data_IF_390389635437
#
_entry.id   IF_390389635437
#
_cell.length_a   1.000
_cell.length_b   1.000
_cell.length_c   1.000
_cell.angle_alpha   90.00
_cell.angle_beta   90.00
_cell.angle_gamma   90.00
#
_symmetry.space_group_name_H-M   'P 1'
#
loop_
_entity.id
_entity.type
_entity.pdbx_description
1 polymer ?
#
# COMPACT_ATOMS: atom_id res chain seq x y z
N UNK A 1 -20.61 13.09 -26.53
CA UNK A 1 -19.70 13.42 -25.58
C UNK A 1 -18.05 12.70 -25.28
N UNK A 2 -17.15 13.65 -25.54
CA UNK A 2 -15.97 13.24 -24.93
C UNK A 2 -15.39 12.94 -23.92
N UNK A 3 -15.05 11.57 -24.06
CA UNK A 3 -14.28 11.62 -22.29
C UNK A 3 -12.88 12.16 -22.41
N UNK A 4 -13.00 13.74 -22.37
CA UNK A 4 -11.47 14.27 -22.39
C UNK A 4 -10.51 12.70 -20.84
N UNK A 5 -9.95 12.35 -21.86
CA UNK A 5 -8.69 11.41 -20.54
C UNK A 5 -7.79 12.68 -19.88
N UNK A 6 -8.37 12.42 -18.63
CA UNK A 6 -7.61 13.17 -17.79
C UNK A 6 -6.38 12.73 -17.87
N UNK A 7 -5.70 14.12 -18.90
CA UNK A 7 -4.21 13.72 -19.07
C UNK A 7 -2.99 13.59 -17.85
N UNK A 8 -3.13 13.47 -16.92
CA UNK A 8 -1.83 13.06 -15.67
C UNK A 8 -1.21 14.34 -16.38
N UNK A 9 -1.01 14.76 -15.40
CA UNK A 9 0.10 16.26 -15.78
C UNK A 9 1.05 15.73 -16.62
N UNK A 10 2.28 16.62 -17.26
CA UNK A 10 3.33 15.81 -17.68
C UNK A 10 4.09 15.81 -16.49
N UNK A 11 4.14 16.55 -15.07
CA UNK A 11 5.29 16.31 -13.90
C UNK A 11 5.06 14.92 -13.09
N UNK A 12 5.02 13.62 -13.84
CA UNK A 12 4.96 12.44 -13.59
C UNK A 12 5.45 11.32 -14.50
N UNK A 13 6.26 11.09 -14.84
CA UNK A 13 6.46 10.03 -15.80
C UNK A 13 5.36 8.85 -15.53
N UNK A 14 5.17 8.02 -16.39
CA UNK A 14 4.39 6.98 -16.71
C UNK A 14 4.45 5.86 -16.16
N UNK A 15 6.20 5.46 -16.26
CA UNK A 15 6.55 4.63 -16.35
C UNK A 15 7.22 4.59 -14.84
N UNK A 16 7.54 5.65 -14.27
CA UNK A 16 7.35 5.70 -12.57
C UNK A 16 6.37 5.43 -11.72
N UNK A 17 4.91 5.60 -12.19
CA UNK A 17 4.03 5.41 -11.81
C UNK A 17 3.66 4.11 -12.04
N UNK A 18 3.72 3.27 -12.90
CA UNK A 18 3.75 2.18 -13.31
C UNK A 18 4.61 1.02 -12.54
N UNK A 19 5.81 1.94 -12.21
CA UNK A 19 6.68 0.34 -11.45
C UNK A 19 6.13 1.16 -10.01
N UNK A 20 5.70 2.37 -9.10
CA UNK A 20 5.33 2.46 -8.16
C UNK A 20 4.13 1.77 -7.69
N UNK A 21 2.97 0.95 -8.70
CA UNK A 21 1.87 0.80 -8.64
C UNK A 21 1.97 -0.96 -8.98
N UNK A 22 3.30 -1.26 -9.71
CA UNK A 22 3.45 -2.47 -9.87
C UNK A 22 4.17 -3.09 -8.20
N UNK A 23 4.86 -2.04 -7.63
CA UNK A 23 5.28 -3.22 -6.30
C UNK A 23 4.27 -2.89 -5.53
N UNK A 24 3.43 -1.92 -5.46
CA UNK A 24 2.25 -2.05 -4.03
C UNK A 24 1.61 -3.21 -4.54
N UNK A 25 1.17 -3.29 -5.85
CA UNK A 25 0.19 -4.45 -6.26
C UNK A 25 0.62 -5.88 -6.43
N UNK A 26 1.64 -6.09 -6.79
CA UNK A 26 2.77 -7.39 -6.37
C UNK A 26 2.86 -7.64 -4.94
N UNK A 27 2.75 -6.85 -3.83
CA UNK A 27 3.12 -7.16 -2.65
C UNK A 27 1.73 -7.25 -2.44
N UNK A 28 0.61 -6.43 -2.47
CA UNK A 28 -0.76 -6.84 -2.13
C UNK A 28 -1.34 -8.43 -2.84
N UNK A 29 -0.92 -8.83 -3.55
CA UNK A 29 -1.56 -10.39 -4.54
C UNK A 29 -0.53 -11.20 -3.67
N UNK A 30 1.26 -11.28 -3.66
CA UNK A 30 1.87 -12.20 -2.70
C UNK A 30 2.40 -12.55 -1.75
N UNK A 31 1.96 -11.06 -0.53
CA UNK A 31 2.30 -11.15 0.52
C UNK A 31 1.95 -12.58 1.39
N UNK A 32 2.87 -12.85 2.46
CA UNK A 32 2.65 -14.10 3.11
C UNK A 32 1.96 -13.06 4.52
N UNK A 33 0.78 -13.63 5.15
CA UNK A 33 0.35 -13.27 6.36
C UNK A 33 0.90 -12.38 7.55
N UNK A 34 2.62 -12.38 7.59
CA UNK A 34 3.25 -12.07 8.98
C UNK A 34 3.95 -10.68 7.58
N UNK A 35 3.51 -10.11 6.63
CA UNK A 35 3.68 -9.35 5.47
C UNK A 35 2.86 -8.25 5.30
N UNK A 36 1.18 -8.77 6.26
CA UNK A 36 0.26 -8.15 6.05
C UNK A 36 0.05 -6.86 6.84
N UNK A 37 -0.69 -5.99 6.60
CA UNK A 37 -1.42 -4.79 7.51
C UNK A 37 -1.83 -5.26 8.47
N UNK A 38 -0.83 -5.52 10.09
CA UNK A 38 -2.06 -5.88 11.02
C UNK A 38 -2.64 -5.03 12.06
N UNK A 39 -3.02 -5.15 12.95
CA UNK A 39 -3.76 -4.23 13.99
C UNK A 39 -2.43 -3.74 14.32
N UNK A 40 -1.96 -4.33 15.06
CA UNK A 40 -0.57 -3.69 15.94
C UNK A 40 0.34 -2.34 14.67
N UNK A 41 0.46 -3.16 13.83
CA UNK A 41 1.09 -1.92 12.48
C UNK A 41 0.08 -0.29 12.65
N UNK A 42 -0.77 -0.66 12.41
CA UNK A 42 -2.08 0.43 12.70
C UNK A 42 -1.83 1.12 13.75
N UNK A 43 -1.85 0.60 15.21
CA UNK A 43 -2.02 1.29 16.36
C UNK A 43 -0.64 1.75 16.59
N UNK A 44 0.32 1.18 15.94
CA UNK A 44 1.16 1.96 16.07
C UNK A 44 1.61 3.58 15.81
N UNK A 45 1.21 3.58 14.56
CA UNK A 45 0.98 4.50 13.01
C UNK A 45 -0.12 5.71 13.56
N UNK A 46 -0.93 5.10 14.02
CA UNK A 46 -2.47 6.18 14.44
C UNK A 46 -2.55 6.22 15.74
N UNK A 47 -2.45 5.85 16.78
CA UNK A 47 -2.85 5.33 17.95
C UNK A 47 -3.48 4.34 18.31
N UNK A 48 -3.18 3.97 19.77
CA UNK A 48 -4.53 2.88 20.09
C UNK A 48 -5.57 2.69 19.48
N UNK A 49 -6.61 3.67 19.92
CA UNK A 49 -8.15 4.16 19.59
C UNK A 49 -8.31 4.17 17.98
N UNK A 50 -7.42 4.98 17.25
CA UNK A 50 -7.50 5.26 15.83
C UNK A 50 -7.01 4.41 15.00
N UNK A 51 -5.86 3.83 15.59
CA UNK A 51 -5.23 2.77 15.07
C UNK A 51 -5.83 1.52 14.72
N UNK A 52 -6.99 0.91 15.64
CA UNK A 52 -8.05 -0.02 15.64
C UNK A 52 -9.17 -0.14 14.72
N UNK A 53 -9.67 1.80 14.95
CA UNK A 53 -10.94 1.92 13.71
C UNK A 53 -10.24 2.06 12.74
N UNK A 54 -9.17 2.48 12.06
CA UNK A 54 -8.33 2.11 10.57
C UNK A 54 -8.74 0.77 10.06
N UNK A 55 -7.61 -0.03 11.32
CA UNK A 55 -7.86 -1.43 11.05
C UNK A 55 -8.79 -2.42 10.86
N UNK A 56 -10.29 -1.86 11.77
CA UNK A 56 -11.56 -2.40 11.22
C UNK A 56 -11.97 -2.15 9.86
N UNK A 57 -11.58 -0.47 9.42
CA UNK A 57 -12.27 -0.37 8.05
C UNK A 57 -11.33 -0.85 6.75
N UNK A 58 -10.15 -1.19 7.27
CA UNK A 58 -9.24 -1.82 6.30
C UNK A 58 -10.42 -3.04 6.24
N UNK A 59 -10.12 -3.94 6.93
CA UNK A 59 -11.09 -4.92 7.32
C UNK A 59 -12.28 -5.17 6.42
N UNK A 60 -13.10 -4.08 6.88
CA UNK A 60 -14.16 -3.70 6.25
C UNK A 60 -14.56 -3.80 4.86
N UNK A 61 -13.60 -3.31 3.98
CA UNK A 61 -12.70 -2.72 2.40
C UNK A 61 -12.09 -4.10 2.02
N UNK A 62 -12.11 -5.11 2.78
CA UNK A 62 -11.69 -6.68 2.14
C UNK A 62 -9.74 -6.73 1.67
N UNK A 63 -9.71 -5.87 2.70
CA UNK A 63 -8.25 -5.40 2.40
C UNK A 63 -7.90 -4.79 0.84
N UNK A 64 -8.82 -3.66 0.68
CA UNK A 64 -7.99 -3.14 -0.71
C UNK A 64 -7.91 -1.65 -0.19
N UNK A 65 -6.48 -1.01 -0.87
CA UNK A 65 -5.91 -0.27 -0.75
C UNK A 65 -6.33 1.09 -1.35
N UNK A 66 -7.30 0.81 -2.29
CA UNK A 66 -7.66 2.05 -3.11
C UNK A 66 -8.85 2.29 -2.35
N UNK A 67 -10.00 1.34 -1.67
CA UNK A 67 -10.90 1.55 -0.98
C UNK A 67 -10.21 2.51 0.48
N UNK A 68 -9.17 2.30 1.10
CA UNK A 68 -8.53 3.00 2.19
C UNK A 68 -8.43 4.44 1.35
N UNK A 69 -7.29 4.38 0.85
CA UNK A 69 -6.73 5.78 0.21
C UNK A 69 -8.18 6.73 0.11
N UNK A 70 -9.30 5.87 -0.71
CA UNK A 70 -10.89 6.56 -0.88
C UNK A 70 -11.51 6.97 0.34
N UNK A 71 -10.98 6.27 1.86
CA UNK A 71 -11.52 6.69 3.05
C UNK A 71 -10.84 7.72 3.60
N UNK A 72 -9.54 7.79 3.52
CA UNK A 72 -9.17 9.08 3.83
C UNK A 72 -8.83 10.21 3.15
N UNK A 73 -9.81 10.19 1.86
CA UNK A 73 -10.07 11.16 1.16
C UNK A 73 -8.84 12.40 1.18
N UNK A 74 -9.75 13.49 1.69
CA UNK A 74 -8.71 14.61 1.98
C UNK A 74 -8.08 14.69 2.87
N UNK A 75 -7.66 14.11 3.80
CA UNK A 75 -7.26 13.89 4.94
C UNK A 75 -5.76 13.26 4.80
N UNK A 76 -4.91 14.40 4.07
CA UNK A 76 -3.79 13.71 3.14
C UNK A 76 -2.98 13.47 4.37
N UNK A 77 -2.36 13.39 5.70
CA UNK A 77 -1.72 13.53 6.65
C UNK A 77 -1.78 11.73 6.74
N UNK A 78 -3.29 11.31 7.54
CA UNK A 78 -2.94 10.01 7.92
C UNK A 78 -3.20 8.98 6.60
N UNK A 79 -4.00 9.93 4.91
CA UNK A 79 -3.80 8.77 3.96
C UNK A 79 -2.16 8.89 3.33
N UNK A 80 -1.20 9.25 3.70
CA UNK A 80 0.28 9.75 3.49
C UNK A 80 0.64 8.51 4.40
N UNK A 81 0.66 8.45 5.89
CA UNK A 81 0.87 7.65 6.93
C UNK A 81 0.37 5.88 6.40
N UNK A 82 -0.48 5.76 5.96
CA UNK A 82 -0.93 4.91 5.70
C UNK A 82 -0.36 3.94 4.26
N UNK A 83 0.21 5.10 3.28
CA UNK A 83 0.99 4.96 1.86
C UNK A 83 2.41 4.03 2.63
N UNK A 84 3.05 5.11 3.68
CA UNK A 84 3.84 4.25 4.55
C UNK A 84 4.46 3.28 5.14
N UNK A 85 3.14 3.22 5.56
CA UNK A 85 3.03 1.87 6.03
C UNK A 85 2.74 0.32 5.05
N UNK A 86 2.49 1.15 3.60
CA UNK A 86 1.97 -0.06 2.84
C UNK A 86 3.72 -0.53 2.14
N UNK A 87 4.30 1.03 1.88
CA UNK A 87 5.34 0.82 1.34
C UNK A 87 6.52 -0.04 2.07
N UNK A 88 6.48 0.57 3.32
CA UNK A 88 6.90 -0.50 4.51
C UNK A 88 6.50 -1.87 4.40
N UNK A 89 5.97 -2.65 4.37
CA UNK A 89 5.35 -3.71 3.91
C UNK A 89 5.85 -4.34 2.63
N UNK A 90 5.66 -3.54 1.73
CA UNK A 90 5.96 -3.67 0.15
C UNK A 90 7.94 -3.93 0.17
N UNK A 91 8.18 -2.88 1.05
CA UNK A 91 9.80 -3.37 1.08
C UNK A 91 10.06 -4.85 1.80
N UNK A 92 9.80 -5.02 2.88
CA UNK A 92 9.95 -6.03 3.54
C UNK A 92 9.26 -7.40 2.63
N UNK A 93 8.62 -7.34 1.85
CA UNK A 93 8.45 -8.29 0.58
C UNK A 93 9.49 -8.74 -0.68
N UNK A 94 9.84 -7.80 -1.22
CA UNK A 94 11.10 -7.21 -2.05
C UNK A 94 12.38 -8.46 -1.55
N UNK A 95 12.80 -7.36 -0.27
CA UNK A 95 14.10 -8.11 0.03
C UNK A 95 13.50 -9.97 0.55
N UNK A 96 12.38 -10.55 0.95
CA UNK A 96 12.30 -11.59 1.01
C UNK A 96 12.73 -12.48 -0.07
N UNK A 97 11.72 -11.43 -1.37
CA UNK A 97 11.73 -12.23 -2.86
C UNK A 97 13.24 -12.23 -3.39
N UNK A 98 14.04 -11.46 -3.05
CA UNK A 98 15.47 -11.63 -3.51
C UNK A 98 16.52 -12.13 -2.69
N UNK A 99 16.04 -12.48 -1.36
CA UNK A 99 16.65 -14.03 -0.70
C UNK A 99 16.51 -15.24 -1.15
N UNK A 100 14.80 -15.17 -1.35
CA UNK A 100 14.90 -16.57 -1.79
C UNK A 100 15.01 -16.75 -3.42
N UNK A 101 15.24 -15.51 -4.45
CA UNK A 101 16.18 -15.93 -5.70
C UNK A 101 17.54 -16.22 -5.69
N UNK A 102 18.34 -15.66 -4.35
CA UNK A 102 19.79 -15.68 -4.59
C UNK A 102 19.53 -17.37 -3.92
N UNK A 103 19.27 -17.98 -2.73
CA UNK A 103 19.35 -19.01 -2.26
C UNK A 103 18.88 -20.07 -3.50
N UNK A 104 17.69 -19.89 -4.44
CA UNK A 104 18.12 -21.01 -5.54
C UNK A 104 18.62 -21.35 -6.82
N UNK A 105 19.95 -20.07 -6.75
CA UNK A 105 20.68 -20.00 -7.01
C UNK A 105 22.23 -20.44 -6.59
N UNK A 106 22.52 -20.50 -5.61
CA UNK A 106 23.83 -21.05 -4.96
C UNK A 106 23.55 -22.50 -4.95
#
# INVERSE_FOLDING_TARGET
MEIKAVTLPESRDKESCYDLFFRVYRWWYNHNNDEALSEELFRERYGRRMGSHYHEKWKSYDRNIWRMVGYFGTDRKNGALFMDMVMARVTQYENRIKEESYEQVV
#
